data_IF_058324035783
#
_entry.id   IF_058324035783
#
_cell.length_a   1.000
_cell.length_b   1.000
_cell.length_c   1.000
_cell.angle_alpha   90.00
_cell.angle_beta   90.00
_cell.angle_gamma   90.00
#
_symmetry.space_group_name_H-M   'P 1'
#
loop_
_entity.id
_entity.type
_entity.pdbx_description
1 polymer ?
#
# COMPACT_ATOMS: atom_id res chain seq x y z
N UNK A 1 -8.07 -79.20 -22.58
CA UNK A 1 -7.32 -80.41 -23.38
C UNK A 1 -5.99 -79.76 -23.64
N UNK A 2 -4.66 -79.81 -23.89
CA UNK A 2 -3.55 -79.81 -24.82
C UNK A 2 -3.47 -78.33 -24.77
N UNK A 3 -2.68 -77.24 -23.91
CA UNK A 3 -0.46 -77.43 -24.05
C UNK A 3 -0.25 -76.78 -25.02
N UNK A 4 1.26 -76.18 -24.81
CA UNK A 4 2.29 -75.84 -25.73
C UNK A 4 1.94 -74.33 -25.83
N UNK A 5 2.86 -73.47 -26.60
CA UNK A 5 4.63 -73.58 -25.32
C UNK A 5 4.59 -71.33 -25.32
N UNK A 6 5.29 -71.38 -24.39
CA UNK A 6 7.12 -71.36 -24.07
C UNK A 6 7.57 -70.28 -25.08
N UNK A 7 8.90 -69.38 -24.28
CA UNK A 7 9.73 -68.77 -24.52
C UNK A 7 10.31 -67.61 -24.99
N UNK A 8 10.17 -66.68 -24.24
CA UNK A 8 11.47 -65.46 -24.50
C UNK A 8 12.42 -65.21 -25.86
N UNK A 9 12.77 -63.63 -25.85
CA UNK A 9 14.15 -63.49 -25.96
C UNK A 9 14.10 -61.91 -25.90
N UNK A 10 14.65 -61.55 -25.32
CA UNK A 10 15.59 -60.13 -24.87
C UNK A 10 15.89 -58.91 -25.82
N UNK A 11 15.17 -58.01 -25.62
CA UNK A 11 16.07 -56.77 -25.97
C UNK A 11 15.82 -55.43 -24.85
N UNK A 12 17.17 -55.48 -24.37
CA UNK A 12 17.24 -53.92 -23.71
C UNK A 12 17.12 -52.78 -24.33
N UNK A 13 16.71 -52.02 -23.61
CA UNK A 13 16.66 -50.18 -24.15
C UNK A 13 17.14 -49.26 -22.95
N UNK A 14 18.01 -49.12 -23.25
CA UNK A 14 18.99 -47.82 -22.71
C UNK A 14 18.16 -46.55 -22.49
N UNK A 15 17.31 -46.12 -21.99
CA UNK A 15 16.98 -44.51 -21.83
C UNK A 15 17.77 -43.31 -21.26
N UNK A 16 18.35 -42.71 -21.86
CA UNK A 16 19.28 -41.96 -21.78
C UNK A 16 18.33 -40.37 -21.36
N UNK A 17 17.58 -39.95 -20.20
CA UNK A 17 16.48 -38.89 -19.57
C UNK A 17 17.88 -37.72 -19.64
N UNK A 18 17.54 -36.89 -20.94
CA UNK A 18 17.74 -35.38 -20.60
C UNK A 18 17.36 -34.77 -20.48
N UNK A 19 17.22 -34.49 -18.70
CA UNK A 19 16.49 -33.61 -17.93
C UNK A 19 16.89 -31.83 -18.63
N UNK A 20 16.00 -30.84 -19.03
CA UNK A 20 16.05 -30.45 -19.15
C UNK A 20 15.77 -28.88 -18.41
N UNK A 21 16.79 -28.77 -17.70
CA UNK A 21 16.29 -27.80 -16.46
C UNK A 21 16.31 -26.00 -17.41
N UNK A 22 15.06 -25.77 -17.98
CA UNK A 22 14.64 -24.71 -17.89
C UNK A 22 14.76 -24.02 -16.78
N UNK A 23 15.34 -22.79 -16.37
CA UNK A 23 16.09 -21.78 -15.47
C UNK A 23 15.15 -20.91 -15.45
N UNK A 24 13.73 -20.91 -14.61
CA UNK A 24 13.11 -19.94 -14.76
C UNK A 24 13.22 -18.76 -13.61
N UNK A 25 14.20 -17.72 -14.56
CA UNK A 25 14.68 -16.70 -14.54
C UNK A 25 13.42 -15.64 -14.65
N UNK A 26 13.30 -15.52 -12.74
CA UNK A 26 12.34 -14.54 -11.98
C UNK A 26 12.61 -13.55 -12.66
N UNK A 27 12.10 -12.76 -13.23
CA UNK A 27 12.24 -11.31 -13.62
C UNK A 27 11.90 -10.32 -12.69
N UNK A 28 13.18 -9.95 -12.16
CA UNK A 28 12.46 -9.07 -10.82
C UNK A 28 11.69 -7.75 -11.27
N UNK A 29 10.40 -8.07 -11.28
CA UNK A 29 9.51 -7.46 -11.76
C UNK A 29 9.59 -5.86 -11.29
N UNK A 30 10.14 -4.63 -12.25
CA UNK A 30 10.36 -3.39 -11.49
C UNK A 30 8.94 -2.74 -11.19
N UNK A 31 8.49 -2.59 -10.26
CA UNK A 31 7.23 -2.16 -9.63
C UNK A 31 7.03 -1.13 -8.48
N UNK A 32 6.00 -1.50 -8.18
CA UNK A 32 6.03 -0.80 -6.41
C UNK A 32 5.78 -1.79 -5.31
N UNK A 33 6.72 -1.72 -4.15
CA UNK A 33 6.88 -2.51 -3.01
C UNK A 33 6.33 -1.32 -2.34
N UNK A 34 5.35 -1.86 -1.11
CA UNK A 34 4.93 -1.29 -0.01
C UNK A 34 5.02 -1.91 1.35
N UNK A 35 5.61 -0.69 2.13
CA UNK A 35 5.22 -1.45 3.97
C UNK A 35 4.73 -0.34 4.81
N UNK A 36 4.53 -1.17 5.87
CA UNK A 36 3.03 -0.18 6.73
C UNK A 36 3.73 -0.38 8.36
N UNK A 37 4.20 0.83 8.65
CA UNK A 37 4.16 0.89 10.24
C UNK A 37 3.29 1.32 10.78
N UNK A 38 2.57 0.73 12.00
CA UNK A 38 1.34 1.32 12.52
C UNK A 38 1.67 2.07 13.91
N UNK A 39 1.41 2.89 13.83
CA UNK A 39 1.71 3.69 15.61
C UNK A 39 0.14 4.21 16.44
N UNK A 40 -0.08 4.45 17.41
CA UNK A 40 -0.75 4.39 18.06
C UNK A 40 -1.00 6.38 18.81
N UNK A 41 -2.16 7.32 18.37
CA UNK A 41 -2.56 8.17 19.31
C UNK A 41 -3.22 7.93 20.63
N UNK A 42 -2.46 8.18 21.15
CA UNK A 42 -2.91 7.78 22.68
C UNK A 42 -4.67 8.34 23.25
N UNK A 43 -5.33 8.11 23.75
CA UNK A 43 -6.53 8.87 23.81
C UNK A 43 -6.87 8.30 25.40
N UNK A 44 -6.88 9.89 26.28
CA UNK A 44 -7.38 9.82 27.73
C UNK A 44 -9.12 9.77 27.78
N UNK A 45 -9.31 9.13 28.70
CA UNK A 45 -10.84 9.24 29.11
C UNK A 45 -11.43 7.40 29.05
N UNK A 46 -12.90 7.78 29.33
CA UNK A 46 -13.21 6.60 29.70
C UNK A 46 -14.69 6.83 29.17
N UNK A 47 -15.09 7.91 29.40
CA UNK A 47 -16.31 8.10 28.62
C UNK A 47 -16.96 8.90 27.35
N UNK A 48 -17.82 8.74 26.34
CA UNK A 48 -17.90 9.19 25.23
C UNK A 48 -17.21 10.52 25.31
N UNK A 49 -18.21 11.31 25.94
CA UNK A 49 -17.61 12.77 25.95
C UNK A 49 -16.17 13.01 26.19
N UNK A 50 -15.44 12.64 27.40
CA UNK A 50 -14.03 12.82 27.95
C UNK A 50 -13.08 12.28 26.57
N UNK A 51 -13.59 11.06 25.82
CA UNK A 51 -12.92 10.23 24.73
C UNK A 51 -12.78 11.72 23.04
N UNK A 52 -13.95 11.79 23.01
CA UNK A 52 -14.09 13.38 22.32
C UNK A 52 -13.91 14.83 22.37
N UNK A 53 -14.08 15.52 23.96
CA UNK A 53 -13.22 16.41 24.09
C UNK A 53 -11.74 16.08 23.58
N UNK A 54 -11.28 14.68 24.28
CA UNK A 54 -9.80 14.58 24.06
C UNK A 54 -8.96 14.87 22.89
N UNK A 55 -9.90 14.11 22.30
CA UNK A 55 -9.42 14.16 20.54
C UNK A 55 -9.59 15.49 19.64
N UNK A 56 -10.55 16.35 20.65
CA UNK A 56 -10.82 17.91 20.09
C UNK A 56 -9.68 18.91 20.15
N UNK A 57 -9.50 18.82 21.48
CA UNK A 57 -8.01 19.25 22.18
C UNK A 57 -6.64 19.30 22.01
N UNK A 58 -6.58 17.84 21.54
CA UNK A 58 -5.46 17.33 21.18
C UNK A 58 -4.66 16.83 19.78
N UNK A 59 -5.37 17.48 18.59
CA UNK A 59 -5.29 16.82 17.13
C UNK A 59 -3.73 16.78 16.36
N UNK A 60 -4.26 15.92 15.67
CA UNK A 60 -3.04 16.37 14.57
C UNK A 60 -3.17 17.40 13.62
N UNK A 61 -2.64 18.89 13.92
CA UNK A 61 -2.54 19.73 13.37
C UNK A 61 -2.24 19.63 11.94
N UNK A 62 -2.82 19.61 10.76
CA UNK A 62 -2.39 19.86 9.84
C UNK A 62 -2.83 20.75 8.42
N UNK A 63 -2.65 20.79 7.27
CA UNK A 63 -2.84 21.45 6.56
C UNK A 63 -4.69 21.67 5.50
N UNK A 64 -5.23 20.57 6.56
CA UNK A 64 -6.29 19.76 5.89
C UNK A 64 -7.48 19.42 7.04
N UNK A 65 -7.20 20.68 7.95
CA UNK A 65 -7.90 20.48 9.73
C UNK A 65 -7.29 19.82 10.33
N UNK A 66 -7.94 19.81 11.39
CA UNK A 66 -7.81 18.84 12.72
C UNK A 66 -7.79 17.08 12.35
N UNK A 67 -6.98 16.55 12.43
CA UNK A 67 -7.28 14.83 12.46
C UNK A 67 -6.80 13.95 13.41
N UNK A 68 -7.64 13.01 13.72
CA UNK A 68 -7.16 11.85 14.77
C UNK A 68 -6.50 10.85 14.46
N UNK A 69 -6.57 10.44 13.37
CA UNK A 69 -5.70 9.80 12.26
C UNK A 69 -5.04 10.14 11.15
N UNK A 70 -4.19 8.84 10.96
CA UNK A 70 -3.40 9.55 9.42
C UNK A 70 -2.50 8.77 9.17
N UNK A 71 -2.50 8.38 7.34
CA UNK A 71 -1.30 7.62 7.11
C UNK A 71 -0.63 8.48 6.07
N UNK A 72 0.40 8.62 6.24
CA UNK A 72 1.64 9.41 5.82
C UNK A 72 2.88 8.52 5.12
N UNK A 73 2.75 8.43 3.74
CA UNK A 73 3.39 8.01 3.08
C UNK A 73 4.87 8.75 2.92
N UNK A 74 6.12 7.57 2.59
CA UNK A 74 7.38 7.91 2.70
C UNK A 74 8.00 7.38 1.39
N UNK A 75 8.35 7.88 -0.08
CA UNK A 75 8.89 7.60 -1.34
C UNK A 75 9.86 7.50 -1.51
N UNK A 76 10.63 6.23 -1.47
CA UNK A 76 11.97 5.61 -1.98
C UNK A 76 11.95 5.44 -3.25
N UNK A 77 12.67 6.05 -4.67
CA UNK A 77 12.62 5.52 -5.72
C UNK A 77 14.03 5.76 -6.42
N UNK A 78 14.13 3.89 -6.89
CA UNK A 78 14.96 3.37 -7.61
C UNK A 78 15.03 3.37 -8.77
N UNK A 79 15.74 3.18 -9.78
CA UNK A 79 15.89 3.21 -11.69
C UNK A 79 16.90 3.15 -12.10
N UNK A 80 16.96 2.00 -13.25
CA UNK A 80 18.01 2.01 -14.01
C UNK A 80 17.37 2.28 -15.22
N UNK A 81 18.63 2.45 -16.22
CA UNK A 81 18.29 3.00 -17.39
C UNK A 81 19.99 2.74 -18.46
N UNK A 82 19.10 2.44 -19.67
CA UNK A 82 20.09 1.41 -20.94
C UNK A 82 20.25 2.34 -22.17
N UNK A 83 21.07 2.99 -22.51
CA UNK A 83 21.36 3.24 -23.74
C UNK A 83 21.51 2.33 -25.13
N UNK A 84 21.04 2.47 -26.54
CA UNK A 84 20.90 1.88 -27.23
C UNK A 84 20.40 3.05 -28.70
N UNK A 85 20.97 2.94 -29.51
CA UNK A 85 20.76 3.30 -30.60
C UNK A 85 20.92 5.14 -30.30
N UNK A 86 21.72 5.77 -30.05
CA UNK A 86 21.33 6.97 -29.53
C UNK A 86 20.41 7.34 -28.56
N UNK A 87 19.33 6.67 -27.83
CA UNK A 87 18.45 7.14 -27.24
C UNK A 87 18.61 6.10 -25.81
N UNK A 88 18.39 6.63 -24.68
CA UNK A 88 17.88 6.04 -23.56
C UNK A 88 16.98 5.76 -23.39
N UNK A 89 16.09 4.24 -22.52
CA UNK A 89 15.46 4.00 -22.01
C UNK A 89 15.27 3.54 -20.58
N UNK A 90 14.14 3.43 -19.54
CA UNK A 90 14.12 3.14 -18.52
C UNK A 90 14.22 1.62 -18.73
N UNK A 91 15.32 0.83 -18.34
CA UNK A 91 15.32 -0.79 -17.90
C UNK A 91 14.73 -1.49 -16.73
N UNK A 92 14.78 -0.31 -15.81
CA UNK A 92 14.02 -0.87 -14.13
C UNK A 92 13.28 0.49 -13.53
N UNK A 93 12.57 0.57 -12.80
CA UNK A 93 11.81 1.49 -12.14
C UNK A 93 10.61 0.91 -11.28
N UNK A 94 11.74 1.47 -10.18
CA UNK A 94 11.17 0.39 -8.69
C UNK A 94 10.84 1.64 -7.61
N UNK A 95 9.59 1.90 -7.33
CA UNK A 95 9.28 2.42 -6.31
C UNK A 95 8.76 1.75 -5.17
N UNK A 96 9.37 2.47 -3.71
CA UNK A 96 9.00 1.75 -2.76
C UNK A 96 7.94 2.83 -1.66
N UNK A 97 6.97 2.79 -1.35
CA UNK A 97 6.08 3.09 -0.65
C UNK A 97 5.73 2.64 0.90
N UNK A 98 6.36 3.72 1.82
CA UNK A 98 6.88 3.01 3.01
C UNK A 98 5.76 3.53 4.11
N UNK A 99 4.39 3.32 4.59
CA UNK A 99 3.72 4.22 5.10
C UNK A 99 3.71 4.33 6.83
N UNK A 100 3.44 5.37 7.31
CA UNK A 100 3.51 5.54 8.82
C UNK A 100 2.16 5.70 9.09
N UNK A 101 1.18 4.37 9.71
CA UNK A 101 -0.49 4.89 9.65
C UNK A 101 -0.74 5.07 11.66
N UNK A 102 -1.02 6.25 11.89
CA UNK A 102 -1.57 6.80 13.16
C UNK A 102 -3.15 6.23 13.24
N UNK A 103 -3.05 5.81 14.24
CA UNK A 103 -4.78 5.14 14.73
C UNK A 103 -4.76 5.64 16.04
N UNK A 104 -5.74 6.00 16.59
CA UNK A 104 -6.50 6.13 17.71
C UNK A 104 -6.05 5.13 19.02
N UNK A 105 -6.14 4.85 20.01
CA UNK A 105 -5.98 4.23 21.21
C UNK A 105 -6.01 4.39 22.31
N UNK A 106 -7.21 3.85 23.06
CA UNK A 106 -7.46 4.24 24.26
C UNK A 106 -6.75 4.06 25.35
N UNK A 107 -6.31 4.67 25.88
CA UNK A 107 -5.51 4.25 27.26
C UNK A 107 -5.89 3.34 28.13
N UNK A 108 -7.61 3.59 28.57
CA UNK A 108 -8.09 2.96 29.46
C UNK A 108 -9.71 2.54 29.17
N UNK A 109 -9.44 1.62 28.45
CA UNK A 109 -10.28 1.41 27.31
C UNK A 109 -11.58 0.35 28.17
N UNK A 110 -10.40 -0.48 29.01
CA UNK A 110 -11.37 -1.46 30.07
C UNK A 110 -12.00 -0.96 31.26
N UNK A 111 -12.13 0.14 31.14
CA UNK A 111 -12.57 1.41 32.42
C UNK A 111 -14.01 2.03 31.96
N UNK A 112 -14.41 1.51 30.16
CA UNK A 112 -15.12 2.19 29.41
C UNK A 112 -16.56 1.32 30.04
N UNK A 113 -17.35 1.72 30.32
CA UNK A 113 -18.58 1.18 30.00
C UNK A 113 -18.74 0.63 29.06
N UNK A 114 -19.95 -0.19 28.46
CA UNK A 114 -20.01 -1.44 27.37
C UNK A 114 -20.85 -0.91 26.13
N UNK A 115 -21.11 0.61 26.24
CA UNK A 115 -22.20 1.04 25.32
C UNK A 115 -20.94 1.90 24.76
N UNK A 116 -20.13 2.71 25.75
CA UNK A 116 -18.66 3.55 25.34
C UNK A 116 -17.89 2.81 24.27
N UNK A 117 -17.41 1.57 25.06
CA UNK A 117 -16.47 1.02 24.68
C UNK A 117 -16.60 0.31 22.97
N UNK A 118 -18.07 -0.18 22.87
CA UNK A 118 -18.63 -0.46 21.34
C UNK A 118 -18.65 0.89 20.62
N UNK A 119 -18.82 2.04 21.69
CA UNK A 119 -18.56 3.37 20.19
C UNK A 119 -17.58 3.36 19.76
N UNK A 120 -16.38 3.37 20.52
CA UNK A 120 -14.88 3.34 20.38
C UNK A 120 -14.38 2.37 19.25
N UNK A 121 -14.52 1.37 19.49
CA UNK A 121 -14.29 0.28 18.90
C UNK A 121 -14.67 0.57 17.43
N UNK A 122 -16.14 0.77 17.16
CA UNK A 122 -16.54 1.43 15.75
C UNK A 122 -15.61 2.72 15.44
N UNK A 123 -15.60 3.58 15.88
CA UNK A 123 -14.72 4.49 15.80
C UNK A 123 -13.18 4.12 15.23
N UNK A 124 -13.10 3.43 15.91
CA UNK A 124 -11.46 2.57 15.41
C UNK A 124 -11.60 2.07 14.27
N UNK A 125 -12.32 1.68 14.63
CA UNK A 125 -12.63 0.16 12.86
C UNK A 125 -12.77 1.15 12.06
N UNK A 126 -13.91 2.41 12.22
CA UNK A 126 -13.77 3.44 10.95
C UNK A 126 -12.75 4.27 10.38
N UNK A 127 -11.47 4.82 11.67
CA UNK A 127 -10.55 5.65 11.18
C UNK A 127 -9.59 4.05 10.37
N UNK A 128 -9.30 3.26 10.58
CA UNK A 128 -8.55 2.08 10.30
C UNK A 128 -9.12 2.03 8.40
N UNK A 129 -10.60 1.85 8.51
CA UNK A 129 -11.01 1.89 6.90
C UNK A 129 -10.36 3.08 6.17
N UNK A 130 -10.67 4.32 6.91
CA UNK A 130 -10.95 5.48 5.77
C UNK A 130 -9.10 5.56 5.72
N UNK A 131 -8.50 5.40 6.80
CA UNK A 131 -6.51 5.70 6.67
C UNK A 131 -6.00 4.33 5.43
N UNK A 132 -6.95 2.84 5.24
CA UNK A 132 -6.51 2.09 4.57
C UNK A 132 -7.13 2.40 2.95
N UNK A 133 -7.88 3.24 3.13
CA UNK A 133 -8.40 3.88 1.85
C UNK A 133 -7.36 4.84 1.01
N UNK A 134 -6.84 5.97 1.85
CA UNK A 134 -5.91 6.61 1.22
C UNK A 134 -5.00 6.33 0.78
N UNK A 135 -4.12 5.21 1.50
CA UNK A 135 -2.83 3.86 1.44
C UNK A 135 -3.06 3.41 0.08
N UNK A 136 -4.28 3.05 -0.21
CA UNK A 136 -4.60 2.24 -1.35
C UNK A 136 -4.97 3.46 -2.74
N UNK A 137 -5.09 4.49 -2.05
CA UNK A 137 -5.29 5.70 -3.64
C UNK A 137 -3.64 5.81 -3.70
N UNK A 138 -2.96 5.86 -2.25
CA UNK A 138 -1.48 6.58 -2.66
C UNK A 138 -0.58 5.11 -3.79
N UNK A 139 -1.15 3.40 -3.05
CA UNK A 139 -0.36 2.84 -4.14
C UNK A 139 -0.94 2.74 -5.77
N UNK A 140 -1.99 2.96 -6.18
CA UNK A 140 -3.02 3.56 -7.11
C UNK A 140 -1.99 3.96 -8.21
N UNK A 141 -1.86 5.61 -7.63
CA UNK A 141 -0.96 6.54 -8.19
C UNK A 141 0.42 5.94 -8.26
N UNK A 142 1.23 5.27 -7.24
CA UNK A 142 2.52 4.77 -7.71
C UNK A 142 2.54 3.46 -8.54
N UNK A 143 1.80 2.60 -8.98
CA UNK A 143 1.39 2.16 -10.25
C UNK A 143 1.22 2.94 -11.36
N UNK A 144 0.46 3.99 -11.10
CA UNK A 144 0.65 4.56 -12.62
C UNK A 144 1.74 5.24 -12.89
N UNK A 145 2.39 5.89 -11.75
CA UNK A 145 3.68 6.75 -11.77
C UNK A 145 4.61 5.12 -12.79
N UNK A 146 4.78 4.23 -12.15
CA UNK A 146 5.79 2.86 -12.47
C UNK A 146 5.58 2.88 -13.92
N UNK A 147 4.15 2.97 -14.44
CA UNK A 147 4.01 2.22 -15.38
C UNK A 147 3.87 3.59 -16.50
N UNK A 148 3.82 4.33 -16.34
CA UNK A 148 4.68 5.58 -17.13
C UNK A 148 5.74 6.03 -17.17
N UNK A 149 6.60 5.90 -16.13
CA UNK A 149 7.98 5.92 -16.10
C UNK A 149 8.50 4.82 -16.98
N UNK A 150 8.23 3.77 -16.52
CA UNK A 150 8.60 2.56 -17.45
C UNK A 150 8.88 2.51 -19.43
N UNK A 151 8.13 3.54 -19.69
CA UNK A 151 8.02 3.97 -21.01
C UNK A 151 8.37 4.97 -21.52
N UNK A 152 9.01 5.72 -20.17
CA UNK A 152 10.09 7.30 -20.62
C UNK A 152 11.15 6.78 -21.49
N UNK A 153 11.55 7.77 -22.88
CA UNK A 153 12.22 7.82 -23.19
C UNK A 153 13.77 8.86 -23.35
N UNK A 154 14.52 8.94 -23.41
CA UNK A 154 15.10 10.34 -23.77
C UNK A 154 16.67 10.39 -24.41
N UNK A 155 17.22 11.59 -24.60
CA UNK A 155 18.12 11.91 -26.09
C UNK A 155 20.12 11.18 -24.65
N UNK A 156 19.78 11.32 -23.56
CA UNK A 156 20.82 10.73 -22.53
C UNK A 156 20.02 10.27 -21.12
N UNK A 157 20.59 9.31 -20.47
CA UNK A 157 20.41 8.72 -19.31
C UNK A 157 19.75 9.72 -18.56
N UNK A 158 20.59 10.47 -18.01
CA UNK A 158 20.80 11.44 -16.90
C UNK A 158 19.31 12.34 -17.38
N UNK A 159 18.83 13.05 -18.39
CA UNK A 159 17.69 13.62 -18.88
C UNK A 159 16.47 12.66 -18.89
N UNK A 160 17.14 11.15 -18.93
CA UNK A 160 15.70 10.40 -18.48
C UNK A 160 15.14 10.69 -17.41
N UNK A 161 16.49 9.92 -16.35
CA UNK A 161 16.61 9.58 -14.59
C UNK A 161 15.51 10.81 -14.56
N UNK A 162 16.19 12.42 -15.28
CA UNK A 162 15.25 13.81 -14.29
C UNK A 162 13.91 13.75 -14.42
N UNK A 163 13.97 13.48 -16.17
CA UNK A 163 12.59 13.81 -16.15
C UNK A 163 11.40 12.56 -15.73
N UNK A 164 11.97 11.36 -14.80
CA UNK A 164 11.36 10.22 -14.18
C UNK A 164 11.04 10.91 -12.96
N UNK A 165 12.07 11.57 -12.29
CA UNK A 165 11.56 12.29 -10.96
C UNK A 165 10.97 13.31 -11.16
N UNK A 166 11.01 14.02 -12.15
CA UNK A 166 9.85 15.47 -12.07
C UNK A 166 8.33 14.88 -13.00
N UNK A 167 8.10 13.19 -12.97
CA UNK A 167 6.99 12.74 -13.49
C UNK A 167 6.59 12.51 -11.91
N UNK A 168 7.17 11.86 -10.74
CA UNK A 168 7.28 11.12 -9.72
C UNK A 168 6.17 12.55 -9.16
N UNK A 169 7.48 13.79 -8.82
CA UNK A 169 6.97 15.11 -8.29
C UNK A 169 4.93 15.29 -9.04
N UNK A 170 5.01 15.64 -10.35
CA UNK A 170 3.47 15.51 -10.71
C UNK A 170 2.65 14.64 -10.32
N UNK A 171 2.88 13.20 -10.51
CA UNK A 171 1.96 12.21 -10.11
C UNK A 171 1.46 12.53 -8.60
N UNK A 172 2.60 12.81 -7.92
CA UNK A 172 2.10 12.86 -6.21
C UNK A 172 0.79 14.27 -6.02
N UNK A 173 1.30 15.39 -6.74
CA UNK A 173 0.62 16.74 -6.87
C UNK A 173 -0.97 16.43 -7.23
N UNK A 174 -1.22 15.63 -8.08
CA UNK A 174 -2.24 15.10 -8.66
C UNK A 174 -2.78 13.64 -8.30
N UNK A 175 -2.04 13.06 -7.12
CA UNK A 175 -2.61 12.25 -6.57
C UNK A 175 -3.12 12.88 -4.93
N UNK A 176 -2.73 13.60 -3.96
CA UNK A 176 -3.43 14.47 -3.54
C UNK A 176 -4.48 15.31 -3.61
N UNK A 177 -5.18 15.38 -5.35
CA UNK A 177 -6.17 15.45 -5.25
C UNK A 177 -7.22 14.53 -5.39
N UNK A 178 -6.76 13.36 -5.55
CA UNK A 178 -7.60 12.06 -5.32
C UNK A 178 -7.83 11.95 -3.95
N UNK A 179 -6.70 12.21 -3.05
CA UNK A 179 -7.07 11.94 -1.79
C UNK A 179 -8.11 12.70 -1.66
N UNK A 180 -8.02 14.61 -1.45
CA UNK A 180 -8.99 15.49 -1.09
C UNK A 180 -10.40 15.22 -1.79
N UNK A 181 -10.39 14.42 -3.14
CA UNK A 181 -11.95 13.47 -3.34
C UNK A 181 -12.17 12.65 -2.49
N UNK A 182 -11.62 11.84 -2.09
CA UNK A 182 -12.19 10.91 -1.42
C UNK A 182 -12.58 11.53 0.18
N UNK A 183 -11.62 12.33 0.92
CA UNK A 183 -11.76 13.24 1.92
C UNK A 183 -13.42 13.72 1.71
N UNK A 184 -13.41 14.52 0.72
CA UNK A 184 -14.56 15.12 1.09
C UNK A 184 -15.94 14.53 0.87
N UNK A 185 -15.96 13.57 0.43
CA UNK A 185 -17.10 12.05 0.13
C UNK A 185 -17.34 11.60 1.84
N UNK A 186 -16.19 11.35 2.58
CA UNK A 186 -16.20 10.48 3.34
C UNK A 186 -16.28 11.21 5.00
N UNK A 187 -16.07 12.49 4.74
CA UNK A 187 -15.99 14.15 5.61
C UNK A 187 -17.36 13.64 6.41
N UNK A 188 -18.75 13.68 5.76
CA UNK A 188 -19.69 13.41 6.66
C UNK A 188 -20.44 12.31 7.55
N UNK A 189 -19.63 11.38 7.45
CA UNK A 189 -19.65 10.01 8.05
C UNK A 189 -19.33 10.30 9.80
N UNK A 190 -18.08 10.67 9.74
CA UNK A 190 -17.78 10.70 10.92
C UNK A 190 -18.70 11.26 12.51
N UNK A 191 -18.94 12.21 11.76
CA UNK A 191 -20.62 13.41 12.68
C UNK A 191 -21.72 12.34 13.08
N UNK A 192 -21.49 11.35 12.54
CA UNK A 192 -22.68 10.41 12.58
C UNK A 192 -22.72 8.79 13.25
N UNK A 193 -20.72 8.89 13.98
CA UNK A 193 -20.62 7.86 14.02
C UNK A 193 -20.98 7.95 15.89
N UNK A 194 -21.76 7.00 16.52
CA UNK A 194 -22.00 6.30 17.82
C UNK A 194 -21.20 7.22 18.88
N UNK A 195 -19.90 7.46 18.90
CA UNK A 195 -18.81 7.98 20.12
C UNK A 195 -18.87 9.75 19.78
N UNK A 196 -19.65 10.00 18.50
CA UNK A 196 -19.54 11.40 18.12
C UNK A 196 -21.01 11.92 18.35
N UNK A 197 -21.93 11.05 18.35
CA UNK A 197 -23.35 11.36 19.28
C UNK A 197 -23.53 11.30 20.48
N UNK A 198 -22.94 10.38 21.07
CA UNK A 198 -22.74 9.99 22.75
C UNK A 198 -21.84 11.80 23.43
N UNK A 199 -20.85 11.50 22.85
CA UNK A 199 -19.41 12.45 23.21
C UNK A 199 -20.43 14.05 23.01
N UNK A 200 -21.17 14.64 22.50
CA UNK A 200 -22.04 15.86 22.27
C UNK A 200 -22.18 16.39 24.22
#
# INVERSE_FOLDING_TARGET
MVVITRSYRRAARIAVSVALAAGIATSAWAGVKTSTQYRSYYVSGSTARSLVSYMRSHPFRGDRGDAVANVRPNYRLSMATKSSGGTCRASAVNLHIAFTMTLPRARSESAMASSTRNAWRSFVSFAKRHESTHRNIYIQCGNSFVAKAQRMTNKSCGALQASIRRLLESEKRSCEAKQRAFDRRDYGRVRNLSLFRMGR
#
